data_IF_538989522369
#
_entry.id   IF_538989522369
#
_cell.length_a   1.000
_cell.length_b   1.000
_cell.length_c   1.000
_cell.angle_alpha   90.00
_cell.angle_beta   90.00
_cell.angle_gamma   90.00
#
_symmetry.space_group_name_H-M   'P 1'
#
loop_
_entity.id
_entity.type
_entity.pdbx_description
1 polymer ?
#
# COMPACT_ATOMS: atom_id res chain seq x y z
N UNK A 1 -24.06 -71.16 -17.32
CA UNK A 1 -23.31 -71.26 -16.30
C UNK A 1 -22.11 -70.21 -16.59
N UNK A 2 -21.88 -69.02 -15.85
CA UNK A 2 -22.02 -68.50 -14.93
C UNK A 2 -22.32 -66.95 -14.69
N UNK A 3 -23.55 -66.90 -14.16
CA UNK A 3 -24.18 -65.47 -13.92
C UNK A 3 -22.96 -64.54 -13.18
N UNK A 4 -22.76 -63.09 -13.52
CA UNK A 4 -21.84 -62.22 -13.33
C UNK A 4 -23.13 -61.89 -11.86
N UNK A 5 -22.42 -61.67 -10.40
CA UNK A 5 -23.54 -61.08 -9.32
C UNK A 5 -22.35 -60.20 -9.03
N UNK A 6 -22.77 -58.69 -9.40
CA UNK A 6 -22.21 -57.80 -8.50
C UNK A 6 -22.85 -57.25 -7.20
N UNK A 7 -21.74 -57.38 -6.51
CA UNK A 7 -22.58 -57.23 -5.07
C UNK A 7 -22.36 -55.46 -4.77
N UNK A 8 -23.60 -54.93 -4.78
CA UNK A 8 -23.23 -53.63 -4.04
C UNK A 8 -23.38 -53.26 -2.59
N UNK A 9 -22.31 -52.89 -2.42
CA UNK A 9 -21.65 -52.50 -1.12
C UNK A 9 -21.63 -51.03 -1.25
N UNK A 10 -23.47 -50.35 -0.79
CA UNK A 10 -23.52 -49.31 -0.18
C UNK A 10 -23.14 -48.62 0.41
N UNK A 11 -21.76 -48.04 0.97
CA UNK A 11 -21.12 -47.47 1.75
C UNK A 11 -21.59 -46.34 2.34
N UNK A 12 -22.71 -45.99 3.34
CA UNK A 12 -23.23 -44.81 3.58
C UNK A 12 -22.18 -44.32 5.13
N UNK A 13 -21.17 -43.22 4.18
CA UNK A 13 -20.47 -42.35 5.08
C UNK A 13 -21.91 -41.34 5.42
N UNK A 14 -21.86 -41.40 7.03
CA UNK A 14 -23.03 -40.26 7.76
C UNK A 14 -21.63 -39.62 8.14
N UNK A 15 -22.00 -38.13 7.47
CA UNK A 15 -21.10 -36.91 7.53
C UNK A 15 -21.79 -36.38 8.42
N UNK A 16 -21.21 -36.57 9.70
CA UNK A 16 -21.61 -36.10 10.87
C UNK A 16 -20.85 -34.52 10.87
N UNK A 17 -21.86 -33.48 10.37
CA UNK A 17 -21.83 -32.16 10.42
C UNK A 17 -21.11 -31.64 11.98
N UNK A 18 -20.00 -31.51 12.43
CA UNK A 18 -19.74 -30.97 12.86
C UNK A 18 -20.07 -29.40 12.31
N UNK A 19 -21.51 -28.73 13.17
CA UNK A 19 -21.93 -27.48 13.41
C UNK A 19 -20.80 -26.86 14.52
N UNK A 20 -19.57 -26.65 13.90
CA UNK A 20 -19.01 -26.04 15.03
C UNK A 20 -18.65 -24.80 14.63
N UNK A 21 -19.61 -23.79 15.32
CA UNK A 21 -19.46 -21.93 14.88
C UNK A 21 -18.49 -21.71 15.51
N UNK A 22 -17.66 -21.15 14.15
CA UNK A 22 -16.73 -20.63 14.89
C UNK A 22 -16.31 -19.68 16.02
N UNK A 23 -15.79 -19.64 17.44
CA UNK A 23 -15.90 -18.75 17.93
C UNK A 23 -15.71 -17.12 17.74
N UNK A 24 -16.94 -16.65 18.23
CA UNK A 24 -17.07 -15.46 18.06
C UNK A 24 -15.89 -14.93 18.93
N UNK A 25 -14.78 -14.23 18.04
CA UNK A 25 -13.25 -13.39 18.74
C UNK A 25 -14.43 -12.06 19.18
N UNK A 26 -14.94 -11.82 20.10
CA UNK A 26 -15.20 -10.81 21.08
C UNK A 26 -13.76 -9.92 21.70
N UNK A 27 -12.55 -9.78 20.71
CA UNK A 27 -11.60 -8.82 20.87
C UNK A 27 -12.28 -7.41 21.16
N UNK A 28 -11.70 -6.96 22.45
CA UNK A 28 -12.09 -5.62 22.31
C UNK A 28 -11.21 -4.87 21.73
N UNK A 29 -11.70 -4.28 20.55
CA UNK A 29 -11.17 -3.38 19.64
C UNK A 29 -10.92 -1.97 20.58
N UNK A 30 -9.54 -2.23 20.59
CA UNK A 30 -8.52 -1.23 22.03
C UNK A 30 -9.08 0.40 21.09
N UNK A 31 -9.43 1.19 22.09
CA UNK A 31 -10.04 2.58 21.36
C UNK A 31 -8.49 3.22 20.55
N UNK A 32 -9.06 3.23 19.42
CA UNK A 32 -7.96 3.71 18.01
C UNK A 32 -8.26 5.32 18.80
N UNK A 33 -6.76 5.57 18.90
CA UNK A 33 -6.96 7.23 19.25
C UNK A 33 -6.78 8.10 18.17
N UNK A 34 -8.12 8.78 18.15
CA UNK A 34 -8.70 9.62 17.39
C UNK A 34 -8.33 10.75 17.72
N UNK A 35 -6.88 11.13 16.99
CA UNK A 35 -6.75 12.65 17.25
C UNK A 35 -7.24 13.58 16.42
N UNK A 36 -8.20 14.37 16.72
CA UNK A 36 -9.09 14.93 15.86
C UNK A 36 -7.92 15.98 15.34
N UNK A 37 -8.05 16.09 13.63
CA UNK A 37 -6.71 16.30 12.83
C UNK A 37 -7.89 17.47 12.07
N UNK A 38 -8.30 18.91 12.49
CA UNK A 38 -8.40 19.44 11.55
C UNK A 38 -8.12 19.64 10.18
N UNK A 39 -8.48 20.08 8.82
CA UNK A 39 -7.67 19.98 8.11
C UNK A 39 -6.24 21.21 8.03
N UNK A 40 -6.34 21.98 8.82
CA UNK A 40 -5.12 22.46 9.45
C UNK A 40 -3.71 21.60 9.74
N UNK A 41 -3.45 20.60 9.12
CA UNK A 41 -2.50 19.70 9.76
C UNK A 41 -2.02 18.94 9.08
N UNK A 42 -2.28 18.95 7.29
CA UNK A 42 -1.29 18.67 6.55
C UNK A 42 0.05 19.69 6.65
N UNK A 43 1.15 19.08 6.22
CA UNK A 43 2.55 19.33 5.63
C UNK A 43 2.99 18.77 4.94
N UNK A 44 3.70 20.30 4.33
CA UNK A 44 5.08 19.94 2.99
C UNK A 44 5.93 19.31 3.27
N UNK A 45 7.03 18.38 2.92
CA UNK A 45 8.10 18.34 3.48
C UNK A 45 9.02 19.67 3.25
N UNK A 46 9.63 19.42 3.84
CA UNK A 46 10.30 20.95 4.28
C UNK A 46 11.81 20.52 3.17
N UNK A 47 12.26 20.97 2.58
CA UNK A 47 13.45 21.16 2.01
C UNK A 47 14.48 20.68 2.75
N UNK A 48 15.24 19.72 2.05
CA UNK A 48 16.58 18.83 2.94
C UNK A 48 17.79 18.88 1.70
N UNK A 49 18.91 19.48 2.16
CA UNK A 49 19.88 19.40 0.78
C UNK A 49 19.50 19.45 0.02
N UNK A 50 19.28 18.03 -1.15
CA UNK A 50 19.06 18.00 -2.26
C UNK A 50 17.41 18.23 -2.82
N UNK A 51 16.45 17.65 -1.77
CA UNK A 51 15.62 18.37 -1.86
C UNK A 51 14.41 19.30 -1.68
N UNK A 52 13.64 19.67 -1.64
CA UNK A 52 13.78 18.66 -3.23
C UNK A 52 14.18 19.12 -4.82
N UNK A 53 14.55 18.15 -5.80
CA UNK A 53 15.13 18.46 -6.87
C UNK A 53 14.31 18.79 -8.15
N UNK A 54 14.82 19.48 -8.87
CA UNK A 54 14.16 19.78 -10.37
C UNK A 54 13.51 18.55 -11.00
N UNK A 55 12.96 18.08 -12.29
CA UNK A 55 12.99 16.86 -12.67
C UNK A 55 14.14 16.80 -13.42
N UNK A 56 14.79 17.94 -14.13
CA UNK A 56 15.90 18.05 -15.18
C UNK A 56 16.87 17.51 -14.35
N UNK A 57 17.41 17.85 -12.99
CA UNK A 57 18.75 17.41 -12.31
C UNK A 57 18.33 15.83 -11.58
N UNK A 58 17.27 15.36 -11.72
CA UNK A 58 16.98 13.67 -10.94
C UNK A 58 16.83 12.75 -12.84
N UNK A 59 16.45 13.97 -13.94
CA UNK A 59 17.20 13.01 -15.14
C UNK A 59 18.08 12.86 -15.55
N UNK A 60 19.36 14.23 -15.19
CA UNK A 60 20.76 13.95 -15.46
C UNK A 60 21.25 13.01 -15.00
N UNK A 61 20.92 12.98 -13.23
CA UNK A 61 21.24 11.66 -12.39
C UNK A 61 20.93 10.45 -13.23
N UNK A 62 19.61 10.09 -13.54
CA UNK A 62 19.42 8.78 -14.32
C UNK A 62 20.12 9.02 -15.74
N UNK A 63 20.45 9.54 -16.34
CA UNK A 63 20.98 9.56 -17.59
C UNK A 63 22.43 8.96 -17.45
N UNK A 64 23.25 9.55 -16.37
CA UNK A 64 24.70 9.27 -16.22
C UNK A 64 24.67 8.03 -15.36
N UNK A 65 23.84 7.59 -14.76
CA UNK A 65 23.76 6.45 -13.78
C UNK A 65 24.52 6.87 -12.31
N UNK A 66 24.30 8.02 -12.27
CA UNK A 66 25.07 8.77 -10.79
C UNK A 66 24.11 8.31 -9.26
N UNK A 67 24.73 6.49 -9.24
CA UNK A 67 24.06 6.17 -8.09
C UNK A 67 24.15 6.22 -6.96
N UNK A 68 25.21 7.73 -6.58
CA UNK A 68 25.77 8.12 -5.19
C UNK A 68 24.74 9.33 -5.45
N UNK A 69 24.61 10.35 -5.83
CA UNK A 69 23.69 11.36 -6.19
C UNK A 69 21.97 10.75 -5.63
N UNK A 70 21.66 9.90 -6.29
CA UNK A 70 20.35 9.36 -6.49
C UNK A 70 20.04 8.73 -5.49
N UNK A 71 20.87 7.92 -4.60
CA UNK A 71 21.32 7.36 -3.33
C UNK A 71 21.34 8.20 -1.89
N UNK A 72 21.81 9.68 -1.82
CA UNK A 72 22.14 11.09 -1.39
C UNK A 72 20.64 11.41 -1.33
N UNK A 73 20.12 11.96 -2.82
CA UNK A 73 18.35 12.20 -3.23
C UNK A 73 17.96 11.35 -1.86
N UNK A 74 17.95 10.24 -1.72
CA UNK A 74 16.63 9.42 -1.67
C UNK A 74 16.78 9.37 0.14
N UNK A 75 17.99 9.91 0.53
CA UNK A 75 18.12 9.92 2.12
C UNK A 75 17.81 11.26 2.49
N UNK A 76 18.09 11.91 1.80
CA UNK A 76 17.48 13.78 2.11
C UNK A 76 15.84 14.05 1.78
N UNK A 77 15.67 12.86 0.95
CA UNK A 77 13.66 13.24 1.03
C UNK A 77 13.11 12.41 2.04
N UNK A 78 14.37 11.25 2.53
CA UNK A 78 13.48 10.61 3.85
C UNK A 78 13.69 11.32 4.84
N UNK A 79 14.96 12.55 5.17
CA UNK A 79 15.40 12.96 6.21
C UNK A 79 13.46 14.40 6.35
N UNK A 80 13.63 14.70 4.88
CA UNK A 80 12.21 15.46 5.02
C UNK A 80 11.06 15.39 5.49
N UNK A 81 10.71 13.76 4.92
CA UNK A 81 9.70 13.25 5.64
C UNK A 81 9.34 12.65 6.43
N UNK A 82 10.54 12.96 7.02
CA UNK A 82 10.64 12.17 8.23
C UNK A 82 10.65 13.23 9.52
N UNK A 83 10.53 14.76 9.16
CA UNK A 83 11.05 16.53 9.97
C UNK A 83 9.39 15.99 10.52
N UNK A 84 9.81 16.36 12.54
CA UNK A 84 8.42 16.44 13.10
C UNK A 84 7.61 18.09 12.18
N UNK A 85 6.31 17.80 12.77
CA UNK A 85 5.61 19.03 12.63
C UNK A 85 5.89 19.64 13.98
N UNK A 86 4.97 20.50 13.93
CA UNK A 86 4.12 21.68 15.01
C UNK A 86 3.72 20.46 15.94
N UNK A 87 3.03 19.79 15.90
CA UNK A 87 2.47 18.82 16.47
C UNK A 87 3.05 17.21 17.17
N UNK A 88 4.60 17.14 16.98
CA UNK A 88 5.37 16.02 16.95
C UNK A 88 4.98 14.91 16.17
N UNK A 89 4.38 14.74 15.04
CA UNK A 89 4.08 14.15 14.11
C UNK A 89 5.07 13.80 12.89
N UNK A 90 5.56 13.13 12.44
CA UNK A 90 6.00 13.06 11.01
C UNK A 90 5.33 13.64 10.04
N UNK A 91 6.46 14.59 9.32
CA UNK A 91 5.46 15.26 8.30
C UNK A 91 4.64 14.22 7.28
N UNK A 92 4.54 12.51 7.13
CA UNK A 92 4.81 11.75 6.25
C UNK A 92 3.33 11.34 6.89
N UNK A 93 3.12 11.59 7.96
CA UNK A 93 2.15 10.63 8.83
C UNK A 93 0.79 12.22 8.49
N UNK A 94 1.09 13.11 8.18
CA UNK A 94 0.08 14.35 7.88
C UNK A 94 -0.44 14.27 6.40
N UNK A 95 -0.18 13.27 5.91
CA UNK A 95 -0.62 12.47 4.20
C UNK A 95 -1.86 11.89 4.57
N UNK A 96 -2.36 12.27 3.20
CA UNK A 96 -3.60 11.84 2.92
C UNK A 96 -3.66 9.94 2.81
N UNK A 97 -4.53 9.71 3.69
CA UNK A 97 -4.56 7.70 3.67
C UNK A 97 -5.41 7.67 2.13
N UNK A 98 -5.34 6.27 2.00
CA UNK A 98 -6.03 5.30 0.97
C UNK A 98 -6.93 5.35 1.27
N UNK A 99 -7.84 5.46 2.74
CA UNK A 99 -9.32 5.62 2.99
C UNK A 99 -9.72 6.71 2.66
N UNK A 100 -8.89 7.96 2.96
CA UNK A 100 -9.51 9.50 2.62
C UNK A 100 -9.45 9.30 1.26
N UNK A 101 -8.64 9.26 0.03
CA UNK A 101 -8.66 8.94 -1.49
C UNK A 101 -9.81 8.30 -2.04
N UNK A 102 -10.10 7.19 -1.52
CA UNK A 102 -10.98 6.25 -2.29
C UNK A 102 -12.04 5.60 -1.43
N UNK A 103 -12.08 6.28 -0.27
CA UNK A 103 -13.56 5.12 0.14
C UNK A 103 -14.30 6.62 0.65
N UNK A 104 -13.83 7.65 1.05
CA UNK A 104 -14.64 8.69 1.35
C UNK A 104 -14.60 9.93 0.29
N UNK A 105 -16.20 10.39 0.76
CA UNK A 105 -16.62 11.61 -0.62
C UNK A 105 -15.61 12.90 -0.20
N UNK A 106 -15.26 13.05 -0.59
CA UNK A 106 -14.43 14.96 -0.78
C UNK A 106 -14.77 15.93 0.33
N UNK A 107 -15.62 15.64 1.12
CA UNK A 107 -15.81 16.84 2.45
C UNK A 107 -16.38 16.33 4.27
N UNK A 108 -15.75 15.12 3.90
CA UNK A 108 -15.70 14.86 5.59
C UNK A 108 -14.00 15.67 6.26
N UNK A 109 -14.56 16.04 7.08
CA UNK A 109 -13.34 16.70 8.28
C UNK A 109 -12.43 15.27 8.74
N UNK A 110 -11.43 15.93 8.43
CA UNK A 110 -9.90 14.88 8.40
C UNK A 110 -10.04 14.43 9.62
N UNK A 111 -9.78 13.09 9.64
CA UNK A 111 -8.89 12.60 10.99
C UNK A 111 -7.37 12.05 10.72
N UNK A 112 -6.45 12.32 11.05
CA UNK A 112 -5.23 10.72 11.11
C UNK A 112 -5.20 9.40 11.23
N UNK A 113 -5.80 8.92 10.85
CA UNK A 113 -5.86 6.98 11.25
C UNK A 113 -4.91 6.79 10.74
N UNK A 114 -3.90 5.72 11.40
CA UNK A 114 -3.11 4.87 11.07
C UNK A 114 -3.76 3.83 10.56
N UNK A 115 -4.21 3.70 9.47
CA UNK A 115 -5.01 2.41 8.84
C UNK A 115 -4.15 1.11 8.62
N UNK A 116 -3.63 0.65 9.60
CA UNK A 116 -3.50 -0.65 9.14
C UNK A 116 -3.45 -2.15 8.59
N UNK A 117 -3.12 -1.93 7.20
CA UNK A 117 -3.59 -2.81 6.57
C UNK A 117 -2.87 -4.54 6.10
N UNK A 118 -3.43 -5.62 6.82
CA UNK A 118 -2.93 -6.82 6.45
C UNK A 118 -2.51 -6.40 4.97
N UNK A 119 -0.76 -6.60 4.48
CA UNK A 119 -0.35 -6.56 2.94
C UNK A 119 -1.21 -7.96 2.17
N UNK A 120 -1.88 -8.00 1.23
CA UNK A 120 -2.62 -8.98 0.29
C UNK A 120 -1.13 -9.66 -0.82
N UNK A 121 -0.38 -8.89 -0.70
CA UNK A 121 0.49 -9.35 -1.23
C UNK A 121 1.70 -10.38 -0.90
N UNK A 122 1.78 -10.93 0.37
CA UNK A 122 2.02 -11.69 1.20
C UNK A 122 1.15 -13.00 0.90
N UNK A 123 -0.22 -12.92 0.69
CA UNK A 123 -1.09 -14.21 0.08
C UNK A 123 -0.51 -15.20 -0.95
N UNK A 124 1.29 -14.87 -1.57
CA UNK A 124 1.67 -15.72 -2.23
C UNK A 124 2.64 -16.40 -1.92
N UNK A 125 3.32 -15.91 -0.20
CA UNK A 125 3.39 -16.90 0.41
C UNK A 125 3.09 -17.93 1.72
N UNK A 126 1.46 -17.47 1.80
CA UNK A 126 1.49 -18.77 2.06
C UNK A 126 0.99 -20.06 1.62
N UNK A 127 1.37 -19.95 0.17
CA UNK A 127 1.31 -21.27 -0.62
C UNK A 127 2.73 -21.87 0.00
N UNK A 128 3.53 -22.03 0.17
CA UNK A 128 4.82 -22.06 1.10
C UNK A 128 4.60 -23.17 2.15
N UNK A 129 4.23 -23.94 2.50
CA UNK A 129 3.74 -25.21 3.91
C UNK A 129 4.75 -25.34 4.42
N UNK A 130 6.00 -24.68 4.38
CA UNK A 130 7.30 -24.78 5.03
C UNK A 130 7.98 -23.43 6.03
N UNK A 131 7.15 -22.39 5.94
CA UNK A 131 7.45 -21.46 6.53
C UNK A 131 6.36 -21.36 7.58
N UNK A 132 7.52 -21.31 8.99
CA UNK A 132 5.91 -21.07 10.11
C UNK A 132 5.46 -19.62 9.91
N UNK A 133 3.85 -19.63 10.00
CA UNK A 133 3.41 -18.23 10.38
C UNK A 133 3.42 -17.79 11.46
N UNK A 134 4.22 -17.14 12.04
CA UNK A 134 4.54 -16.52 13.74
C UNK A 134 3.35 -15.25 13.19
N UNK A 135 2.38 -15.33 14.15
CA UNK A 135 1.01 -14.30 14.24
C UNK A 135 1.21 -13.28 14.87
N UNK A 136 2.41 -13.27 15.10
CA UNK A 136 3.09 -11.78 15.77
C UNK A 136 3.66 -11.51 14.95
N UNK A 137 4.47 -11.90 13.54
CA UNK A 137 5.52 -10.95 12.61
C UNK A 137 4.70 -10.37 11.54
N UNK A 138 3.45 -10.02 11.62
CA UNK A 138 2.68 -9.60 10.49
C UNK A 138 2.92 -8.48 10.06
N UNK A 139 3.35 -8.34 8.75
CA UNK A 139 3.80 -7.09 8.42
C UNK A 139 2.37 -6.35 7.94
N UNK A 140 2.60 -5.05 8.26
CA UNK A 140 1.44 -4.17 8.03
C UNK A 140 1.43 -3.12 6.81
N UNK A 141 0.72 -2.65 6.37
CA UNK A 141 1.25 -1.70 4.98
C UNK A 141 -0.31 -0.44 5.12
N UNK A 142 0.07 0.91 4.45
CA UNK A 142 -0.72 1.55 4.04
C UNK A 142 0.07 2.58 3.18
N UNK A 143 -0.97 3.01 2.45
CA UNK A 143 -0.49 4.37 1.58
C UNK A 143 -0.86 5.63 1.91
N UNK A 144 0.36 6.81 1.84
CA UNK A 144 0.25 8.36 2.25
C UNK A 144 0.79 8.89 0.90
N UNK A 145 -0.25 9.98 0.69
CA UNK A 145 0.04 10.46 -0.30
C UNK A 145 -0.18 11.89 -0.19
N UNK A 146 0.97 13.10 -0.98
CA UNK A 146 0.65 14.68 -0.85
C UNK A 146 -0.44 14.88 -1.53
N UNK A 147 -0.67 16.24 -0.58
CA UNK A 147 -1.30 16.87 -1.53
C UNK A 147 -1.72 17.41 -3.00
N UNK A 148 -0.64 17.46 -3.13
CA UNK A 148 -0.64 17.17 -5.01
C UNK A 148 -0.96 16.46 -5.72
N UNK A 149 -0.46 15.08 -5.30
CA UNK A 149 -1.24 13.74 -5.52
C UNK A 149 -2.41 13.13 -5.25
N UNK A 150 -2.86 13.64 -4.21
CA UNK A 150 -4.56 13.46 -3.99
C UNK A 150 -5.37 14.60 -4.85
N UNK A 151 -4.79 15.64 -4.86
CA UNK A 151 -5.76 16.67 -5.65
C UNK A 151 -5.81 16.07 -7.49
N UNK A 152 -4.63 15.95 -7.85
CA UNK A 152 -4.71 14.82 -8.87
C UNK A 152 -5.88 13.82 -9.25
N UNK A 153 -5.81 13.09 -8.02
CA UNK A 153 -6.23 11.93 -7.77
C UNK A 153 -8.56 11.76 -8.07
N UNK A 154 -8.57 13.42 -7.34
CA UNK A 154 -9.88 13.59 -7.13
C UNK A 154 -10.14 14.80 -8.84
N UNK A 155 -9.64 15.46 -8.74
CA UNK A 155 -9.63 16.37 -9.96
C UNK A 155 -10.16 15.22 -11.08
N UNK A 156 -9.09 14.27 -11.41
CA UNK A 156 -9.10 13.70 -12.30
C UNK A 156 -10.54 12.08 -12.39
N UNK A 157 -10.68 12.15 -11.03
CA UNK A 157 -11.96 11.26 -10.53
C UNK A 157 -10.97 9.74 -10.49
N UNK A 158 -9.99 9.73 -10.74
CA UNK A 158 -8.89 8.35 -10.70
C UNK A 158 -9.38 7.65 -9.56
N UNK A 159 -10.13 8.11 -8.39
CA UNK A 159 -10.68 7.72 -7.40
C UNK A 159 -11.66 6.58 -7.84
N UNK A 160 -12.44 7.14 -8.66
CA UNK A 160 -13.72 6.45 -9.50
C UNK A 160 -13.67 5.35 -10.48
N UNK A 161 -14.54 4.41 -10.24
CA UNK A 161 -14.52 2.69 -10.57
C UNK A 161 -14.87 3.29 -12.18
N UNK A 162 -16.04 4.41 -12.43
CA UNK A 162 -16.52 4.51 -14.00
C UNK A 162 -15.59 5.52 -14.60
N UNK A 163 -14.85 6.36 -14.20
CA UNK A 163 -13.99 6.73 -14.70
C UNK A 163 -12.78 5.86 -15.16
N UNK A 164 -12.42 4.83 -14.65
CA UNK A 164 -11.07 3.83 -14.72
C UNK A 164 -11.93 2.85 -15.62
N UNK A 165 -12.64 2.47 -15.62
CA UNK A 165 -13.60 1.22 -16.83
C UNK A 165 -13.30 2.50 -17.89
N UNK A 166 -14.04 3.70 -17.81
CA UNK A 166 -14.04 4.25 -19.29
C UNK A 166 -12.85 4.46 -19.96
N UNK A 167 -11.53 4.30 -19.37
CA UNK A 167 -10.01 4.81 -20.14
C UNK A 167 -10.12 3.30 -20.43
N UNK A 168 -10.24 1.92 -19.34
CA UNK A 168 -10.09 0.73 -20.03
C UNK A 168 -10.84 0.97 -21.07
N UNK A 169 -11.87 1.09 -21.28
CA UNK A 169 -12.81 0.53 -22.41
C UNK A 169 -12.22 1.32 -23.80
N UNK A 170 -11.85 3.01 -23.43
CA UNK A 170 -11.18 3.84 -24.83
C UNK A 170 -9.96 2.81 -25.27
N UNK A 171 -8.80 2.37 -24.79
CA UNK A 171 -7.86 1.88 -24.97
C UNK A 171 -8.22 0.30 -25.80
N UNK A 172 -9.22 -0.34 -24.57
CA UNK A 172 -9.43 -1.24 -25.62
C UNK A 172 -10.53 -1.31 -27.48
N UNK A 173 -11.01 -0.11 -27.55
CA UNK A 173 -11.50 0.70 -28.77
C UNK A 173 -10.56 1.16 -29.31
N UNK A 174 -9.54 1.82 -29.01
CA UNK A 174 -8.52 2.08 -29.60
C UNK A 174 -7.30 1.05 -30.24
N UNK A 175 -7.38 -0.31 -29.76
CA UNK A 175 -6.23 -1.18 -29.96
C UNK A 175 -5.09 -0.83 -29.54
N UNK A 176 -5.20 0.17 -28.05
CA UNK A 176 -3.92 0.25 -27.48
C UNK A 176 -3.23 -1.12 -27.21
N UNK A 177 -2.10 -1.32 -26.91
CA UNK A 177 -1.53 -2.31 -26.47
C UNK A 177 -1.23 -2.58 -25.25
N UNK A 178 -0.98 -3.77 -24.76
CA UNK A 178 -0.84 -3.65 -23.26
C UNK A 178 0.61 -2.84 -22.40
N UNK A 179 1.67 -2.64 -23.22
CA UNK A 179 2.28 -1.74 -23.07
C UNK A 179 2.48 -0.25 -23.20
N UNK A 180 1.63 -0.03 -23.67
CA UNK A 180 1.43 1.35 -24.30
C UNK A 180 0.50 1.98 -23.52
N UNK A 181 -0.18 1.02 -22.66
CA UNK A 181 -1.72 1.23 -21.48
C UNK A 181 -1.37 2.16 -20.35
N UNK A 182 -0.93 3.42 -20.56
CA UNK A 182 -0.25 4.45 -19.71
C UNK A 182 -1.85 5.07 -19.15
N UNK A 183 -2.07 5.50 -17.65
CA UNK A 183 -2.76 6.80 -16.83
C UNK A 183 -1.88 7.42 -16.99
N UNK A 184 -1.83 8.24 -17.62
CA UNK A 184 -0.84 9.38 -17.70
C UNK A 184 -1.66 9.84 -16.11
N UNK A 185 -0.37 10.06 -15.36
CA UNK A 185 -0.54 10.68 -13.99
C UNK A 185 0.83 11.44 -13.34
N UNK A 186 1.93 11.43 -14.48
CA UNK A 186 3.13 12.17 -14.67
C UNK A 186 3.64 13.15 -15.75
N UNK A 187 2.84 13.40 -16.59
CA UNK A 187 3.12 14.67 -17.80
C UNK A 187 2.27 15.68 -17.21
N UNK A 188 3.09 16.68 -16.80
CA UNK A 188 2.61 18.20 -16.41
C UNK A 188 1.77 17.99 -15.05
N UNK A 189 1.43 16.93 -14.13
CA UNK A 189 0.75 16.99 -13.62
C UNK A 189 0.84 16.61 -12.23
N UNK A 190 2.01 16.36 -11.60
CA UNK A 190 2.98 16.13 -10.66
C UNK A 190 3.89 17.25 -9.99
N UNK A 191 3.58 18.00 -9.36
CA UNK A 191 5.53 18.81 -8.67
C UNK A 191 6.47 17.49 -8.05
N UNK A 192 7.66 18.78 -7.80
CA UNK A 192 9.09 18.22 -7.24
C UNK A 192 8.32 17.60 -5.85
N UNK A 193 7.55 17.73 -5.54
CA UNK A 193 7.07 17.31 -4.28
C UNK A 193 5.60 15.81 -3.97
N UNK A 194 5.76 15.78 -5.36
CA UNK A 194 4.36 14.54 -5.27
C UNK A 194 5.80 13.51 -5.11
N UNK A 195 4.46 13.26 -3.76
CA UNK A 195 5.58 11.56 -3.20
C UNK A 195 4.15 10.79 -2.81
N UNK A 196 4.14 9.62 -2.99
CA UNK A 196 3.36 8.25 -2.50
C UNK A 196 4.57 7.61 -1.41
N UNK A 197 4.09 7.47 -0.86
CA UNK A 197 4.67 6.69 0.05
C UNK A 197 4.09 5.53 0.55
N UNK A 198 4.45 4.00 0.56
CA UNK A 198 3.96 2.72 1.30
C UNK A 198 5.20 1.73 2.32
N UNK A 199 4.31 2.45 3.83
CA UNK A 199 5.35 2.22 4.84
C UNK A 199 4.82 0.92 4.96
N UNK A 200 6.00 0.10 5.40
CA UNK A 200 5.08 -1.69 5.33
C UNK A 200 6.52 -1.45 7.10
N UNK A 201 5.76 -2.03 8.15
CA UNK A 201 6.22 -2.00 9.79
C UNK A 201 6.05 -3.82 9.83
N UNK A 202 7.19 -3.90 10.66
CA UNK A 202 7.36 -5.34 10.89
C UNK A 202 7.23 -5.23 12.83
N UNK A 203 6.24 -5.98 13.08
CA UNK A 203 6.71 -6.13 14.69
C UNK A 203 7.88 -7.24 14.82
N UNK A 204 8.67 -6.78 15.58
CA UNK A 204 10.32 -7.32 16.20
C UNK A 204 10.02 -7.95 17.33
N UNK A 205 9.86 -9.33 17.93
CA UNK A 205 10.41 -9.85 19.07
C UNK A 205 11.65 -9.01 19.69
N UNK A 206 11.85 -8.87 20.71
CA UNK A 206 13.00 -8.09 21.40
C UNK A 206 14.10 -9.31 21.76
N UNK A 207 13.35 -10.39 21.95
CA UNK A 207 14.15 -11.78 22.89
C UNK A 207 14.92 -12.79 21.40
N UNK A 208 14.30 -12.40 20.14
CA UNK A 208 13.92 -13.81 19.03
C UNK A 208 14.90 -13.07 17.73
N UNK A 209 16.05 -13.65 17.05
CA UNK A 209 16.60 -13.47 15.94
C UNK A 209 15.53 -13.32 14.98
N UNK A 210 15.34 -11.88 14.60
CA UNK A 210 14.15 -11.61 13.50
C UNK A 210 14.98 -11.36 11.86
N UNK A 211 14.33 -12.06 11.01
CA UNK A 211 14.86 -11.42 9.72
C UNK A 211 14.33 -10.48 8.89
N UNK A 212 14.61 -9.47 8.83
CA UNK A 212 14.61 -8.31 8.44
C UNK A 212 14.48 -8.70 6.55
N UNK A 213 13.65 -8.05 5.97
CA UNK A 213 13.05 -8.50 4.27
C UNK A 213 14.51 -6.83 3.67
N UNK A 214 15.10 -7.17 3.46
CA UNK A 214 16.08 -5.73 2.36
C UNK A 214 15.63 -5.99 1.09
N UNK A 215 15.09 -4.81 0.25
CA UNK A 215 15.29 -4.83 -1.13
C UNK A 215 16.48 -4.02 -1.51
N UNK A 216 17.07 -4.64 -1.80
CA UNK A 216 18.44 -4.41 -2.35
C UNK A 216 18.27 -3.60 -4.44
N UNK A 217 17.42 -3.26 -4.56
CA UNK A 217 17.25 -2.89 -5.82
C UNK A 217 17.35 -4.02 -6.98
N UNK A 218 17.53 -3.57 -8.24
CA UNK A 218 18.22 -4.40 -8.84
C UNK A 218 19.49 -4.35 -8.41
N UNK A 219 20.03 -5.53 -7.83
CA UNK A 219 21.54 -5.51 -8.18
C UNK A 219 22.30 -5.52 -9.46
N UNK A 220 23.21 -4.57 -9.62
CA UNK A 220 23.99 -4.51 -10.97
C UNK A 220 24.69 -6.69 -10.67
#
# INVERSE_FOLDING_TARGET
MFKKTYCLIATIVALSACTEQAPKSEKPIEAIEIVEVNELYYADPPPVRSYPSSMEEINEWIYTLDNEKIRAHAWDMWESITTPTDVGLPVWETWYSGHEIFELDNQQERIIVRNFHFPTQFFHTSVLTDIPENPFERPTSFNRFTKSVADVIWDRGFNKKSVLTSINDAFNANGTAVVDRQIQTSIDTMDQLSIVLKPVFQFISKDSIVAIPYWAGVSP
#
